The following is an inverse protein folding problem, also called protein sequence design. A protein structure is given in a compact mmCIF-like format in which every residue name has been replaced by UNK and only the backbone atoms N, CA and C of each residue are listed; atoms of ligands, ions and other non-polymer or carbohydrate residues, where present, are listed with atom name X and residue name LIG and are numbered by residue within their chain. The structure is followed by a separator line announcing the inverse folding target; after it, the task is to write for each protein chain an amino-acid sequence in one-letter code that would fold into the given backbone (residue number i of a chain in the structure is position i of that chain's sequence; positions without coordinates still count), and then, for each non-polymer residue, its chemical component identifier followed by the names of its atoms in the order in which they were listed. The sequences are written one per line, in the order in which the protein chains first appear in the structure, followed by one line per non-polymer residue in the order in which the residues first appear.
data_IF_698330674298
#
_entry.id   IF_698330674298
#
_cell.length_a   1.000
_cell.length_b   1.000
_cell.length_c   1.000
_cell.angle_alpha   90.00
_cell.angle_beta   90.00
_cell.angle_gamma   90.00
#
_symmetry.space_group_name_H-M   'P 1'
#
loop_
_entity.id
_entity.type
_entity.pdbx_description
1 polymer ?
#
# COMPACT_ATOMS: atom_id res chain seq x y z
N UNK A 1 5.13 -15.20 12.29
CA UNK A 1 4.56 -13.74 12.55
C UNK A 1 3.47 -13.36 11.85
N UNK A 2 1.93 -13.13 11.67
CA UNK A 2 1.26 -12.50 10.81
C UNK A 2 1.59 -10.95 10.64
N UNK A 3 2.15 -10.84 9.52
CA UNK A 3 2.07 -9.33 8.80
C UNK A 3 1.66 -9.08 7.54
N UNK A 4 0.91 -7.54 8.23
CA UNK A 4 -0.03 -6.83 7.25
C UNK A 4 0.50 -5.98 6.98
N UNK A 5 0.22 -5.36 5.62
CA UNK A 5 1.31 -4.36 4.83
C UNK A 5 -0.38 -3.61 4.18
N UNK A 6 -0.32 -2.24 4.28
CA UNK A 6 -0.91 -1.09 3.93
C UNK A 6 -0.71 -0.19 2.78
N UNK A 7 -1.66 0.30 2.19
CA UNK A 7 -1.10 0.86 1.26
C UNK A 7 -1.81 1.80 0.30
N UNK A 8 -1.58 3.25 0.72
CA UNK A 8 -2.75 4.24 0.05
C UNK A 8 -2.26 4.56 -1.79
N UNK A 9 -3.19 4.19 -2.37
CA UNK A 9 -2.99 4.59 -3.81
C UNK A 9 -4.38 5.23 -4.64
N UNK A 10 -3.74 6.29 -5.19
CA UNK A 10 -4.74 7.26 -6.44
C UNK A 10 -4.35 6.86 -7.32
N UNK A 11 -5.08 5.88 -8.38
CA UNK A 11 -4.60 5.28 -9.56
C UNK A 11 -6.92 5.97 -10.78
N UNK A 12 -6.06 6.82 -11.88
CA UNK A 12 -7.25 6.91 -12.60
C UNK A 12 -7.38 5.54 -13.46
N UNK A 13 -6.76 4.32 -13.37
CA UNK A 13 -6.40 3.32 -14.38
C UNK A 13 -7.69 2.15 -13.37
N UNK A 14 -8.87 1.26 -14.01
CA UNK A 14 -9.89 0.83 -12.80
C UNK A 14 -8.94 -0.35 -12.85
N UNK A 15 -8.13 -1.20 -13.85
CA UNK A 15 -7.72 -2.63 -13.52
C UNK A 15 -6.19 -2.38 -13.20
N UNK A 16 -5.83 -1.39 -12.87
CA UNK A 16 -4.43 -1.33 -11.19
C UNK A 16 -4.83 -2.76 -10.82
N UNK A 17 -3.88 -3.38 -10.30
CA UNK A 17 -3.56 -4.34 -9.34
C UNK A 17 -2.14 -4.27 -8.75
N UNK A 18 -2.29 -4.44 -7.12
CA UNK A 18 -1.16 -3.79 -6.63
C UNK A 18 -0.58 -5.17 -5.57
N UNK A 19 0.92 -5.31 -5.70
CA UNK A 19 1.54 -6.29 -5.00
C UNK A 19 2.32 -5.62 -4.08
N UNK A 20 2.91 -6.52 -3.51
CA UNK A 20 4.06 -6.38 -2.05
C UNK A 20 5.01 -7.18 -2.52
N UNK A 21 6.68 -7.10 -2.69
CA UNK A 21 7.38 -8.35 -3.19
C UNK A 21 8.78 -7.74 -2.69
N UNK A 22 9.85 -8.57 -2.03
CA UNK A 22 10.76 -8.63 -1.25
C UNK A 22 11.63 -9.42 -1.42
N UNK A 23 12.39 -9.04 -0.20
CA UNK A 23 13.96 -9.71 0.24
C UNK A 23 13.38 -11.49 0.47
N UNK A 24 12.52 -11.65 1.55
CA UNK A 24 12.05 -12.82 2.39
C UNK A 24 11.26 -13.59 1.33
N UNK A 25 11.40 -14.67 1.46
CA UNK A 25 10.81 -15.92 0.72
C UNK A 25 9.26 -15.73 0.44
N UNK A 26 8.55 -15.28 1.34
CA UNK A 26 7.30 -15.19 2.14
C UNK A 26 6.55 -14.17 0.81
N UNK A 27 7.60 -12.88 -0.05
CA UNK A 27 7.44 -11.83 -0.63
C UNK A 27 8.02 -12.35 -1.88
N UNK A 28 8.51 -13.29 -2.13
CA UNK A 28 9.31 -13.92 -3.67
C UNK A 28 10.65 -13.84 -3.65
N UNK A 29 11.13 -13.48 -2.92
CA UNK A 29 12.84 -12.99 -3.19
C UNK A 29 12.91 -11.67 -4.38
N UNK A 30 12.01 -10.75 -4.66
CA UNK A 30 12.40 -9.93 -5.57
C UNK A 30 11.89 -10.61 -6.82
N UNK A 31 11.22 -11.85 -7.28
CA UNK A 31 10.80 -12.00 -8.17
C UNK A 31 9.15 -11.60 -8.57
N UNK A 32 9.13 -10.83 -9.38
CA UNK A 32 7.34 -10.01 -9.46
C UNK A 32 6.67 -11.06 -9.76
N UNK A 33 6.95 -12.03 -10.36
CA UNK A 33 5.88 -12.97 -10.42
C UNK A 33 5.47 -14.47 -9.43
N UNK A 34 6.17 -14.20 -8.07
CA UNK A 34 5.77 -14.67 -6.95
C UNK A 34 5.43 -13.47 -5.82
N UNK A 35 5.45 -12.06 -6.27
CA UNK A 35 4.93 -10.86 -5.31
C UNK A 35 3.80 -11.32 -4.81
N UNK A 36 3.30 -11.48 -3.39
CA UNK A 36 2.07 -11.10 -2.87
C UNK A 36 0.97 -10.19 -3.65
N UNK A 37 -0.26 -10.76 -4.10
CA UNK A 37 -1.02 -9.48 -4.34
C UNK A 37 -2.08 -9.06 -3.13
N UNK A 38 -2.35 -7.98 -3.55
CA UNK A 38 -3.04 -6.49 -2.51
C UNK A 38 -4.56 -7.01 -2.91
N UNK A 39 -5.53 -6.78 -2.01
CA UNK A 39 -6.87 -6.59 -1.93
C UNK A 39 -6.96 -4.90 -1.76
N UNK A 40 -7.78 -4.47 -2.74
CA UNK A 40 -7.99 -3.17 -2.42
C UNK A 40 -9.27 -2.95 -1.37
N UNK A 41 -9.39 -2.52 -0.20
CA UNK A 41 -11.16 -2.11 0.80
C UNK A 41 -12.05 -1.22 -0.54
N UNK A 42 -13.51 -1.64 -0.47
CA UNK A 42 -14.31 -0.88 -1.04
C UNK A 42 -13.95 0.79 -0.75
N UNK A 43 -13.81 1.65 -1.72
CA UNK A 43 -13.85 2.90 -1.81
C UNK A 43 -14.83 3.47 -2.77
N UNK A 44 -14.96 4.63 -2.26
CA UNK A 44 -16.16 5.50 -3.50
C UNK A 44 -15.39 5.98 -4.84
N UNK A 45 -16.06 6.56 -5.77
CA UNK A 45 -15.49 6.78 -6.59
C UNK A 45 -14.53 8.35 -6.36
N UNK A 46 -13.42 7.99 -7.57
CA UNK A 46 -12.14 8.84 -6.89
C UNK A 46 -11.55 9.73 -5.25
N UNK A 47 -11.91 8.21 -4.55
CA UNK A 47 -11.59 8.35 -3.28
C UNK A 47 -9.96 7.61 -3.23
N UNK A 48 -9.04 8.16 -3.06
CA UNK A 48 -7.52 7.12 -2.68
C UNK A 48 -8.06 5.82 -2.09
N UNK A 49 -7.47 4.83 -2.82
CA UNK A 49 -7.81 3.73 -2.69
C UNK A 49 -7.18 2.74 -1.48
N UNK A 50 -7.25 2.36 -0.63
CA UNK A 50 -6.39 1.90 0.68
C UNK A 50 -6.34 0.01 -0.08
N UNK A 51 -5.13 -0.25 0.06
CA UNK A 51 -4.53 -1.89 -0.32
C UNK A 51 -4.39 -2.24 1.00
N UNK A 52 -4.49 -3.92 1.22
CA UNK A 52 -3.73 -4.34 2.03
C UNK A 52 -3.68 -6.11 1.44
N UNK A 53 -2.39 -6.44 2.48
CA UNK A 53 -2.12 -8.06 2.21
C UNK A 53 -0.84 -8.84 3.62
N UNK A 54 -1.50 -9.61 3.96
CA UNK A 54 -1.11 -10.13 4.82
C UNK A 54 -0.47 -11.70 4.45
N UNK A 55 0.59 -11.58 4.72
CA UNK A 55 1.84 -12.63 4.78
C UNK A 55 1.91 -13.49 6.42
N UNK A 56 2.08 -14.57 6.11
CA UNK A 56 2.57 -15.53 7.36
C UNK A 56 4.16 -15.23 7.47
N UNK A 57 5.25 -14.64 8.11
CA UNK A 57 6.46 -14.25 8.18
C UNK A 57 6.95 -16.07 9.05
N UNK A 58 7.56 -16.31 8.27
CA UNK A 58 8.48 -17.60 9.32
C UNK A 58 9.57 -17.29 9.62
N UNK A 59 10.37 -17.83 10.96
CA UNK A 59 11.11 -17.63 11.73
C UNK A 59 12.47 -17.62 11.07
N UNK A 60 13.79 -17.04 11.50
CA UNK A 60 13.38 -15.27 12.43
C UNK A 60 12.34 -14.15 11.44
N UNK A 61 11.47 -13.91 12.57
CA UNK A 61 10.54 -12.67 11.72
C UNK A 61 10.10 -11.75 12.61
N UNK A 62 11.51 -11.36 12.90
CA UNK A 62 11.91 -10.36 13.58
C UNK A 62 13.02 -9.99 12.92
N UNK A 63 13.69 -10.16 11.82
CA UNK A 63 14.84 -9.40 11.11
C UNK A 63 14.46 -8.75 10.31
N UNK A 64 15.56 -7.21 10.15
CA UNK A 64 15.48 -6.59 9.21
C UNK A 64 15.05 -6.98 7.55
N UNK A 65 14.22 -6.80 6.80
CA UNK A 65 13.72 -6.74 5.86
C UNK A 65 13.59 -6.12 4.60
N UNK A 66 13.54 -5.86 3.69
CA UNK A 66 13.28 -5.32 2.46
C UNK A 66 12.32 -5.49 1.43
N UNK A 67 11.21 -4.44 0.93
CA UNK A 67 10.47 -4.47 -0.10
C UNK A 67 9.67 -3.45 -0.44
N UNK A 68 9.18 -3.88 -1.63
CA UNK A 68 8.41 -3.05 -2.21
C UNK A 68 7.07 -2.80 -2.90
N UNK A 69 6.14 -1.99 -3.02
CA UNK A 69 4.89 -2.19 -3.81
C UNK A 69 5.28 -2.00 -5.44
N UNK A 70 4.34 -2.39 -6.32
CA UNK A 70 4.47 -2.78 -7.24
C UNK A 70 3.14 -2.59 -8.04
N UNK A 71 2.51 -2.14 -9.06
CA UNK A 71 1.61 -1.68 -10.07
C UNK A 71 1.53 -2.98 -10.95
N UNK A 72 0.44 -4.03 -11.04
CA UNK A 72 0.45 -4.18 -12.85
C UNK A 72 -0.72 -3.91 -13.55
N UNK A 73 0.03 -3.11 -14.80
CA UNK A 73 -1.28 -2.28 -15.27
C UNK A 73 -0.90 -2.84 -16.85
N UNK A 74 -1.91 -3.45 -17.52
CA UNK A 74 -1.72 -3.73 -18.63
C UNK A 74 -0.30 -5.36 -19.02
N UNK A 75 -0.56 -5.93 -17.65
CA UNK A 75 0.38 -7.01 -17.98
C UNK A 75 2.19 -6.54 -17.21
N UNK A 76 2.32 -5.25 -17.82
CA UNK A 76 3.80 -4.65 -17.09
C UNK A 76 3.89 -4.61 -14.96
N UNK A 77 5.06 -4.72 -14.47
CA UNK A 77 5.15 -4.54 -13.35
C UNK A 77 5.92 -3.18 -13.83
N UNK A 78 5.09 -2.53 -12.89
CA UNK A 78 5.92 -1.02 -12.28
C UNK A 78 6.08 -0.68 -11.10
N UNK A 79 7.20 -0.42 -10.35
CA UNK A 79 7.76 -0.55 -9.05
C UNK A 79 7.53 0.90 -8.75
N UNK A 80 6.97 1.00 -7.58
CA UNK A 80 7.46 1.91 -6.60
C UNK A 80 8.62 2.57 -6.34
N UNK A 81 9.00 3.96 -6.27
CA UNK A 81 10.37 4.68 -6.59
C UNK A 81 10.86 4.29 -8.50
N UNK A 82 12.30 4.39 -7.88
CA UNK A 82 13.30 3.89 -8.71
C UNK A 82 14.71 3.80 -8.56
N UNK A 83 14.70 2.71 -8.93
CA UNK A 83 15.82 1.58 -8.08
C UNK A 83 16.05 1.43 -6.66
N UNK A 84 16.97 0.54 -6.15
CA UNK A 84 17.34 0.22 -4.78
C UNK A 84 17.18 0.96 -3.39
N UNK A 85 17.29 2.61 -4.37
CA UNK A 85 17.37 3.32 -2.71
C UNK A 85 16.12 3.91 -2.22
N UNK A 86 14.94 3.49 -2.76
CA UNK A 86 13.61 3.63 -2.67
C UNK A 86 13.15 2.16 -1.97
N UNK A 87 13.61 1.19 -1.95
CA UNK A 87 13.13 0.14 -0.95
C UNK A 87 12.81 0.91 0.51
N UNK A 88 11.61 0.15 0.61
CA UNK A 88 11.63 0.14 2.24
C UNK A 88 11.93 -0.53 3.27
N UNK A 89 12.07 -0.26 4.02
CA UNK A 89 12.93 -1.12 5.46
C UNK A 89 11.65 -1.62 6.32
N UNK A 90 11.65 -2.58 6.78
CA UNK A 90 10.55 -3.33 7.73
C UNK A 90 11.67 -3.56 8.57
N UNK A 91 11.94 -2.59 10.08
CA UNK A 91 12.41 -3.25 10.97
C UNK A 91 11.27 -3.42 12.27
N UNK A 92 11.71 -4.23 13.15
CA UNK A 92 10.85 -5.12 13.70
C UNK A 92 10.33 -3.39 14.92
N UNK A 93 9.24 -3.12 15.25
CA UNK A 93 9.00 -2.48 16.31
C UNK A 93 7.63 -3.24 17.18
N UNK A 94 7.95 -3.68 18.94
CA UNK A 94 6.57 -3.98 19.43
C UNK A 94 5.01 -2.92 18.95
N UNK A 95 5.52 -1.99 18.70
CA UNK A 95 4.52 -0.69 18.42
C UNK A 95 3.28 -0.89 17.53
N UNK A 96 4.03 -1.99 16.41
CA UNK A 96 3.12 -2.22 15.10
C UNK A 96 2.60 -3.38 15.50
N UNK A 97 2.33 -4.28 16.75
CA UNK A 97 1.50 -5.16 16.64
C UNK A 97 -0.13 -4.74 17.24
N UNK A 98 -1.07 -5.05 16.56
CA UNK A 98 -2.82 -4.78 16.89
C UNK A 98 -2.96 -6.32 16.54
N UNK A 99 -3.63 -6.74 17.59
CA UNK A 99 -4.20 -7.63 18.52
C UNK A 99 -3.48 -9.26 17.33
N UNK A 100 -2.02 -9.30 17.71
CA UNK A 100 -0.98 -10.57 17.42
C UNK A 100 -0.99 -9.96 16.17
N UNK A 101 -1.01 -9.10 15.11
CA UNK A 101 -0.70 -8.85 13.54
C UNK A 101 0.02 -7.67 13.89
N UNK A 102 1.31 -8.05 13.33
CA UNK A 102 2.63 -6.73 12.72
C UNK A 102 2.04 -6.28 11.80
N UNK A 103 1.21 -5.04 11.71
CA UNK A 103 0.88 -3.95 10.90
C UNK A 103 2.16 -3.04 9.99
N UNK A 104 2.66 -2.71 9.72
CA UNK A 104 3.29 -2.36 8.88
C UNK A 104 2.91 -0.96 8.87
N UNK A 105 3.61 0.04 9.12
CA UNK A 105 3.14 1.92 8.69
C UNK A 105 2.60 2.01 7.15
N UNK A 106 1.12 2.68 7.52
CA UNK A 106 0.69 2.72 6.23
C UNK A 106 1.05 3.56 5.27
N UNK A 107 1.93 3.27 4.08
CA UNK A 107 2.54 4.33 3.04
C UNK A 107 1.35 4.60 2.02
N UNK A 108 1.75 5.66 1.27
CA UNK A 108 1.60 5.96 0.06
C UNK A 108 2.25 5.53 -0.95
N UNK A 109 1.82 5.36 -2.09
CA UNK A 109 2.56 4.61 -3.36
C UNK A 109 3.84 5.51 -3.47
N UNK A 110 5.30 5.76 -3.89
CA UNK A 110 6.23 6.31 -4.33
C UNK A 110 6.60 5.98 -5.62
N UNK A 111 6.37 7.68 -6.21
CA UNK A 111 5.94 7.65 -7.88
C UNK A 111 7.97 7.24 -8.05
N UNK A 112 8.29 7.49 -9.39
CA UNK A 112 9.00 7.21 -10.18
C UNK A 112 9.73 8.24 -9.55
N UNK A 113 9.84 9.45 -9.51
CA UNK A 113 10.59 10.81 -9.05
C UNK A 113 11.01 10.71 -7.49
N UNK A 114 9.99 9.47 -6.81
CA UNK A 114 10.53 9.41 -4.90
C UNK A 114 9.79 10.22 -4.41
N UNK A 115 8.91 10.72 -5.15
CA UNK A 115 7.75 11.53 -4.07
C UNK A 115 6.51 10.88 -4.13
N UNK A 116 5.83 10.55 -3.10
CA UNK A 116 4.03 10.11 -2.78
C UNK A 116 3.35 11.26 -3.08
N UNK A 117 3.49 12.33 -3.33
CA UNK A 117 2.72 13.83 -3.80
C UNK A 117 1.39 13.86 -3.28
N UNK A 118 1.67 13.42 -2.16
CA UNK A 118 0.70 13.22 -0.73
C UNK A 118 -0.55 14.69 -0.88
N UNK A 119 -0.08 16.06 -0.86
CA UNK A 119 -0.54 17.16 -0.86
C UNK A 119 -1.06 17.10 -2.28
N UNK A 120 -0.92 16.93 -3.42
CA UNK A 120 -1.23 17.32 -4.79
C UNK A 120 -2.86 16.66 -4.81
N UNK A 121 -2.32 14.99 -3.69
CA UNK A 121 -3.78 13.58 -3.54
C UNK A 121 -4.40 14.38 -2.85
N UNK A 122 -4.38 15.16 -1.95
CA UNK A 122 -5.30 15.59 -1.33
C UNK A 122 -6.18 17.04 -1.95
N UNK A 123 -5.23 17.78 -2.15
CA UNK A 123 -5.59 18.95 -3.04
C UNK A 123 -6.81 18.48 -4.21
N UNK A 124 -6.29 17.42 -5.06
CA UNK A 124 -7.48 16.90 -6.16
C UNK A 124 -8.60 16.48 -5.80
N UNK A 125 -8.63 15.74 -4.25
CA UNK A 125 -9.32 15.59 -3.59
C UNK A 125 -10.64 16.38 -3.31
N UNK A 126 -10.22 17.79 -2.92
CA UNK A 126 -10.51 18.81 -2.06
C UNK A 126 -11.19 19.48 -3.27
N UNK A 127 -10.89 19.70 -3.96
CA UNK A 127 -11.52 20.53 -5.52
C UNK A 127 -12.11 19.86 -5.70
N UNK A 128 -12.24 18.34 -6.04
CA UNK A 128 -12.96 17.55 -6.69
C UNK A 128 -14.18 17.98 -5.76
N UNK A 129 -14.63 17.83 -4.96
CA UNK A 129 -15.62 18.05 -3.86
C UNK A 129 -16.76 19.46 -4.13
N UNK A 130 -15.06 20.12 -3.82
CA UNK A 130 -15.89 21.72 -3.99
C UNK A 130 -16.25 22.09 -5.48
N UNK A 131 -15.79 21.86 -6.65
CA UNK A 131 -16.39 22.15 -8.08
C UNK A 131 -17.69 21.45 -8.42
N UNK A 132 -18.11 20.46 -7.30
CA UNK A 132 -19.39 19.38 -7.55
C UNK A 132 -20.25 20.63 -6.60
N UNK A 133 -20.04 21.17 -5.47
CA UNK A 133 -20.35 21.71 -4.48
C UNK A 133 -21.14 20.68 -3.81
N UNK A 134 -20.11 19.67 -3.50
CA UNK A 134 -21.03 18.47 -2.74
C UNK A 134 -20.57 18.37 -1.67
N UNK A 135 -20.92 17.21 -0.78
CA UNK A 135 -20.31 17.06 0.88
C UNK A 135 -19.62 15.22 0.24
N UNK A 136 -18.34 15.31 0.95
CA UNK A 136 -18.28 13.70 0.73
C UNK A 136 -18.21 13.60 2.55
N UNK A 137 -18.45 12.37 2.95
CA UNK A 137 -18.51 12.42 4.21
C UNK A 137 -18.41 10.37 4.21
N UNK A 138 -17.66 10.15 5.51
CA UNK A 138 -17.80 8.47 5.38
C UNK A 138 -18.67 7.77 7.33
N UNK A 139 -18.60 7.01 6.90
CA UNK A 139 -19.72 5.88 8.54
C UNK A 139 -18.22 5.60 9.42
N UNK A 140 -17.88 6.29 10.10
CA UNK A 140 -17.19 5.35 10.98
C UNK A 140 -17.63 4.32 12.22
N UNK A 141 -18.65 4.47 12.67
CA UNK A 141 -19.44 3.70 13.59
C UNK A 141 -20.92 3.96 13.44
N UNK A 142 -21.49 3.26 13.59
CA UNK A 142 -23.30 2.91 13.87
C UNK A 142 -23.11 3.21 15.35
N UNK A 143 -24.17 4.41 16.05
CA UNK A 143 -24.48 4.04 17.53
C UNK A 143 -25.33 3.07 17.55
N UNK A 144 -25.15 2.26 18.33
CA UNK A 144 -25.91 0.76 19.29
C UNK A 144 -27.11 1.55 20.09
#
# INVERSE_FOLDING_TARGET
MLLRFGLVLTSEDPNVRLFVCGSRPELGHWDPDRAVPMVAAASALNEPAYWSAEVLLQEPSRETFWFKFAKKIHGHFIWEGNGPMYDRCCEYDDSNLVDGVYCYPIGHYVQNTGCTNEMKHTTDFYFHIADHQAMHYSRFKTEY
#
